data_IF_712613137290
#
_entry.id   IF_712613137290
#
_cell.length_a   1.000
_cell.length_b   1.000
_cell.length_c   1.000
_cell.angle_alpha   90.00
_cell.angle_beta   90.00
_cell.angle_gamma   90.00
#
_symmetry.space_group_name_H-M   'P 1'
#
loop_
_entity.id
_entity.type
_entity.pdbx_description
1 polymer ?
#
# COMPACT_ATOMS: atom_id res chain seq x y z
N UNK A 1 -9.07 24.66 -5.97
CA UNK A 1 -9.13 23.47 -5.43
C UNK A 1 -7.90 22.88 -5.04
N UNK A 2 -8.02 22.50 -3.92
CA UNK A 2 -6.69 22.22 -3.07
C UNK A 2 -6.09 20.67 -4.16
N UNK A 3 -4.81 20.53 -4.13
CA UNK A 3 -4.37 19.14 -4.29
C UNK A 3 -4.64 18.16 -3.98
N UNK A 4 -5.37 18.19 -2.34
CA UNK A 4 -5.67 17.08 -1.84
C UNK A 4 -7.53 16.77 -1.36
N UNK A 5 -8.37 17.84 -2.50
CA UNK A 5 -9.44 17.75 -2.88
C UNK A 5 -9.88 16.81 -3.88
N UNK A 6 -8.51 16.34 -4.91
CA UNK A 6 -8.54 16.01 -5.77
C UNK A 6 -8.42 14.45 -5.43
N UNK A 7 -7.10 14.90 -4.67
CA UNK A 7 -6.63 13.14 -4.82
C UNK A 7 -7.10 12.11 -3.65
N UNK A 8 -8.19 12.43 -2.31
CA UNK A 8 -8.68 11.89 -1.69
C UNK A 8 -10.17 11.07 -1.75
N UNK A 9 -10.42 11.72 -2.95
CA UNK A 9 -11.79 10.39 -3.06
C UNK A 9 -11.24 9.65 -3.97
N UNK A 10 -9.87 9.87 -4.95
CA UNK A 10 -8.96 8.74 -5.50
C UNK A 10 -8.35 7.93 -4.47
N UNK A 11 -8.00 8.41 -3.64
CA UNK A 11 -7.38 7.23 -2.44
C UNK A 11 -8.36 6.53 -1.68
N UNK A 12 -9.25 7.49 -1.28
CA UNK A 12 -10.53 6.78 -0.62
C UNK A 12 -10.93 5.60 -1.35
N UNK A 13 -11.43 5.79 -2.47
CA UNK A 13 -11.51 4.60 -3.58
C UNK A 13 -10.97 3.59 -3.99
N UNK A 14 -9.56 3.46 -3.90
CA UNK A 14 -8.37 2.86 -4.58
C UNK A 14 -8.22 1.92 -2.63
N UNK A 15 -8.01 2.90 -1.74
CA UNK A 15 -8.54 1.63 -0.49
C UNK A 15 -9.28 1.06 -0.20
N UNK A 16 -10.59 1.65 -0.60
CA UNK A 16 -11.96 0.11 -0.34
C UNK A 16 -11.74 -0.65 -0.99
N UNK A 17 -11.08 -0.42 -2.60
CA UNK A 17 -11.02 -1.79 -3.78
C UNK A 17 -9.57 -2.73 -2.76
N UNK A 18 -8.55 -2.11 -2.19
CA UNK A 18 -7.42 -3.07 -1.65
C UNK A 18 -8.23 -3.86 -0.60
N UNK A 19 -9.06 -2.89 0.74
CA UNK A 19 -9.50 -3.49 1.60
C UNK A 19 -10.31 -4.61 0.73
N UNK A 20 -10.99 -4.47 -0.16
CA UNK A 20 -12.40 -5.93 -0.34
C UNK A 20 -11.32 -7.12 -0.95
N UNK A 21 -9.69 -6.77 -1.39
CA UNK A 21 -8.98 -7.97 -1.81
C UNK A 21 -8.26 -8.62 -0.31
N UNK A 22 -7.65 -7.78 0.05
CA UNK A 22 -7.16 -8.09 1.91
C UNK A 22 -8.21 -9.10 2.33
N UNK A 23 -9.63 -8.57 2.34
CA UNK A 23 -10.77 -9.60 3.39
C UNK A 23 -11.02 -10.67 2.86
N UNK A 24 -10.30 -10.91 1.68
CA UNK A 24 -10.44 -12.53 0.89
C UNK A 24 -9.30 -13.04 1.23
N UNK A 25 -7.88 -13.42 2.05
CA UNK A 25 -6.61 -13.60 2.29
C UNK A 25 -6.88 -14.22 3.19
N UNK A 26 -7.14 -15.85 2.74
CA UNK A 26 -7.48 -16.77 3.75
C UNK A 26 -6.54 -17.91 4.73
N UNK A 27 -6.19 -17.55 5.95
CA UNK A 27 -5.16 -18.04 7.00
C UNK A 27 -4.64 -19.30 6.89
N UNK A 28 -5.42 -20.08 6.28
CA UNK A 28 -5.28 -21.26 5.75
C UNK A 28 -4.31 -21.74 4.58
N UNK A 29 -3.98 -20.15 3.90
CA UNK A 29 -2.96 -20.67 2.66
C UNK A 29 -2.16 -19.54 2.70
N UNK A 30 -2.03 -18.52 3.77
CA UNK A 30 -0.87 -17.89 4.09
C UNK A 30 0.30 -17.66 3.46
N UNK A 31 0.76 -19.06 3.53
CA UNK A 31 2.46 -19.49 3.12
C UNK A 31 2.16 -19.60 1.54
N UNK A 32 1.16 -19.66 0.71
CA UNK A 32 1.28 -19.96 -0.62
C UNK A 32 1.94 -19.07 -1.09
N UNK A 33 2.58 -20.01 -2.46
CA UNK A 33 2.95 -18.62 -3.40
C UNK A 33 3.29 -19.49 -4.80
N UNK A 34 3.12 -19.17 -5.98
CA UNK A 34 2.66 -19.18 -7.14
C UNK A 34 4.05 -20.10 -7.85
N UNK A 35 5.12 -19.24 -7.26
CA UNK A 35 6.06 -19.52 -8.21
C UNK A 35 7.48 -19.43 -6.45
N UNK A 36 8.41 -20.33 -6.70
CA UNK A 36 9.72 -20.51 -5.96
C UNK A 36 10.35 -18.96 -5.68
N UNK A 37 10.44 -18.52 -6.59
CA UNK A 37 10.97 -16.82 -6.10
C UNK A 37 10.02 -15.81 -5.68
N UNK A 38 8.19 -16.03 -6.00
CA UNK A 38 7.64 -15.38 -5.48
C UNK A 38 7.78 -14.83 -3.76
N UNK A 39 7.07 -14.18 -3.40
CA UNK A 39 6.70 -13.90 -2.17
C UNK A 39 5.63 -14.70 -1.30
N UNK A 40 5.05 -14.91 -0.32
CA UNK A 40 4.26 -15.75 0.39
C UNK A 40 2.69 -14.90 0.48
N UNK A 41 1.97 -15.09 0.26
CA UNK A 41 0.47 -14.78 -0.02
C UNK A 41 0.08 -13.48 1.35
N UNK A 42 1.23 -13.79 2.40
CA UNK A 42 0.96 -12.94 3.50
C UNK A 42 1.51 -11.82 3.71
N UNK A 43 2.68 -12.28 2.97
CA UNK A 43 4.25 -11.43 2.93
C UNK A 43 3.58 -10.06 1.43
N UNK A 44 3.08 -10.61 0.30
CA UNK A 44 2.58 -9.35 -0.21
C UNK A 44 1.26 -9.03 -0.13
N UNK A 45 0.22 -9.38 0.94
CA UNK A 45 -0.95 -9.07 1.31
C UNK A 45 -0.42 -7.90 2.64
N UNK A 46 0.88 -8.09 3.28
CA UNK A 46 0.84 -7.22 4.51
C UNK A 46 1.77 -6.00 4.02
N UNK A 47 2.31 -6.29 3.18
CA UNK A 47 3.07 -5.44 2.46
C UNK A 47 1.73 -4.55 1.52
N UNK A 48 1.38 -5.07 0.83
CA UNK A 48 -0.01 -4.06 0.54
C UNK A 48 -0.37 -2.98 1.82
N UNK A 49 -0.83 -3.89 3.08
CA UNK A 49 -1.23 -3.38 3.98
C UNK A 49 -0.84 -2.08 4.60
N UNK A 50 1.10 -2.33 4.35
CA UNK A 50 1.86 -1.08 4.95
C UNK A 50 2.02 -0.27 4.10
N UNK A 51 1.64 -0.39 2.37
CA UNK A 51 1.70 1.19 1.67
C UNK A 51 1.19 2.32 2.24
N UNK A 52 0.34 2.38 2.70
CA UNK A 52 -0.43 4.13 3.26
C UNK A 52 0.66 4.23 4.25
N UNK A 53 0.99 3.52 4.73
CA UNK A 53 1.57 4.42 5.95
C UNK A 53 3.05 4.81 5.27
N UNK A 54 3.52 4.39 3.95
CA UNK A 54 4.17 5.59 2.99
C UNK A 54 4.19 6.60 2.61
N UNK A 55 2.34 6.97 2.41
CA UNK A 55 2.01 8.26 2.37
C UNK A 55 2.33 9.02 3.50
N UNK A 56 1.96 8.88 5.00
CA UNK A 56 2.33 9.65 5.80
C UNK A 56 3.42 9.53 5.94
N UNK A 57 4.71 9.00 5.84
CA UNK A 57 5.86 9.48 6.15
C UNK A 57 6.02 10.39 5.13
N UNK A 58 5.51 10.05 4.09
CA UNK A 58 6.51 10.60 2.75
C UNK A 58 5.38 12.71 2.93
N UNK A 59 4.18 12.68 3.63
CA UNK A 59 3.95 13.90 3.69
C UNK A 59 3.97 14.62 5.03
N UNK A 60 4.63 13.77 5.84
CA UNK A 60 5.05 14.52 7.25
C UNK A 60 5.93 14.70 7.57
N UNK A 61 7.30 14.40 6.94
CA UNK A 61 8.96 14.08 7.08
C UNK A 61 9.57 14.59 5.40
N UNK A 62 10.56 15.33 5.36
CA UNK A 62 11.35 15.48 4.44
C UNK A 62 12.18 14.32 3.38
N UNK A 63 12.72 13.37 4.64
CA UNK A 63 13.28 12.17 4.44
C UNK A 63 12.79 11.29 4.78
N UNK A 64 13.60 9.62 4.67
CA UNK A 64 13.41 8.53 5.38
C UNK A 64 14.79 7.54 4.74
N UNK A 65 15.29 7.49 5.97
CA UNK A 65 16.63 6.42 5.59
C UNK A 65 16.09 5.07 6.47
N UNK A 66 16.19 4.23 4.93
CA UNK A 66 15.45 2.86 5.38
C UNK A 66 16.30 1.90 5.89
N UNK A 67 17.92 2.35 6.22
CA UNK A 67 18.87 1.47 6.62
C UNK A 67 19.54 2.41 7.61
N UNK A 68 19.37 3.09 8.86
CA UNK A 68 20.46 4.11 8.51
C UNK A 68 21.25 3.95 9.67
N UNK A 69 22.42 4.30 9.50
CA UNK A 69 23.80 3.31 10.24
C UNK A 69 23.58 3.53 11.72
N UNK A 70 23.97 2.05 11.96
CA UNK A 70 24.22 1.21 13.54
C UNK A 70 22.36 0.84 14.04
N UNK A 71 21.37 0.94 12.53
CA UNK A 71 20.07 0.38 13.01
C UNK A 71 19.92 -0.89 12.53
N UNK A 72 19.24 -1.70 13.16
CA UNK A 72 19.27 -3.08 12.61
C UNK A 72 18.27 -2.84 11.11
N UNK A 73 18.60 -4.51 10.63
CA UNK A 73 17.97 -4.21 9.14
C UNK A 73 16.09 -4.00 9.32
N UNK A 74 15.69 -3.82 8.56
CA UNK A 74 14.35 -3.32 8.55
C UNK A 74 13.62 -4.91 8.31
N UNK A 75 13.14 -5.17 9.29
CA UNK A 75 11.91 -6.75 8.55
C UNK A 75 10.65 -6.10 8.55
N UNK A 76 9.99 -6.38 8.03
CA UNK A 76 8.71 -6.57 7.80
C UNK A 76 7.55 -7.13 9.14
N UNK A 77 6.89 -6.48 9.80
CA UNK A 77 6.37 -7.48 10.96
C UNK A 77 5.23 -8.17 10.25
N UNK A 78 5.27 -9.36 9.73
CA UNK A 78 4.06 -10.05 8.71
C UNK A 78 2.49 -10.18 9.34
N UNK A 79 1.39 -9.98 9.13
CA UNK A 79 0.34 -10.28 9.71
C UNK A 79 0.26 -11.81 10.09
N UNK A 80 -0.82 -12.11 11.06
CA UNK A 80 -0.61 -13.76 11.52
C UNK A 80 -1.84 -13.83 11.21
N UNK A 81 -2.94 -12.97 10.87
CA UNK A 81 -4.19 -13.22 10.72
C UNK A 81 -4.57 -12.48 10.08
N UNK A 82 -5.88 -12.62 9.14
CA UNK A 82 -7.12 -11.89 8.41
C UNK A 82 -7.25 -10.61 8.86
N UNK A 83 -7.67 -10.56 10.40
CA UNK A 83 -8.17 -9.86 11.53
C UNK A 83 -6.92 -8.92 11.73
N UNK A 84 -5.44 -9.14 11.85
CA UNK A 84 -3.89 -7.71 11.82
C UNK A 84 -4.01 -7.73 10.46
N UNK A 85 -4.41 -8.33 9.76
CA UNK A 85 -3.89 -7.59 8.33
C UNK A 85 -4.85 -6.47 8.12
N UNK A 86 -6.41 -6.66 8.67
CA UNK A 86 -7.36 -5.36 7.78
C UNK A 86 -6.91 -4.63 9.08
N UNK A 87 -6.75 -4.85 10.52
CA UNK A 87 -6.50 -3.61 11.48
C UNK A 87 -5.14 -2.86 11.11
N UNK A 88 -3.95 -3.11 10.74
CA UNK A 88 -2.92 -2.75 9.86
C UNK A 88 -3.25 -1.75 8.94
N UNK A 89 -3.97 -2.08 7.96
CA UNK A 89 -4.65 -1.48 7.02
C UNK A 89 -5.69 -0.55 7.50
N UNK A 90 -6.46 -0.48 7.92
CA UNK A 90 -7.10 0.55 8.75
C UNK A 90 -6.73 1.25 9.25
N UNK A 91 -5.75 1.28 10.34
CA UNK A 91 -4.89 2.14 10.53
C UNK A 91 -4.30 3.06 10.16
N UNK A 92 -2.90 2.44 9.06
CA UNK A 92 -2.38 3.13 8.06
C UNK A 92 -3.29 4.23 6.44
N UNK A 93 -4.25 3.22 6.71
CA UNK A 93 -4.89 3.93 5.87
C UNK A 93 -5.82 5.52 6.19
N UNK A 94 -6.14 5.38 7.44
CA UNK A 94 -6.67 6.11 8.53
C UNK A 94 -5.70 7.58 8.60
N UNK A 95 -4.16 7.13 9.17
CA UNK A 95 -3.47 8.06 9.07
C UNK A 95 -2.73 8.82 7.83
N UNK A 96 -2.83 7.66 6.61
CA UNK A 96 -2.45 8.16 5.46
C UNK A 96 -3.98 9.88 5.24
N UNK A 97 -4.55 8.94 5.18
CA UNK A 97 -6.31 10.13 4.74
C UNK A 97 -6.17 11.43 5.56
N UNK A 98 -5.36 11.35 6.73
CA UNK A 98 -5.00 12.58 7.71
C UNK A 98 -3.93 13.43 6.71
N UNK A 99 -3.22 12.42 6.88
CA UNK A 99 -1.73 13.14 6.25
C UNK A 99 -2.06 14.19 4.80
N UNK A 100 -2.86 13.38 4.39
CA UNK A 100 -3.41 13.71 2.72
C UNK A 100 -4.21 15.00 3.20
N UNK A 101 -5.54 15.05 3.73
CA UNK A 101 -5.95 16.25 3.98
C UNK A 101 -5.82 17.10 4.79
N UNK A 102 -4.96 17.31 5.64
CA UNK A 102 -3.61 18.17 6.07
C UNK A 102 -2.64 19.01 5.40
N UNK A 103 -2.36 18.20 4.46
CA UNK A 103 -1.16 18.78 3.68
C UNK A 103 -1.61 19.89 2.50
N UNK A 104 -0.66 21.12 2.83
CA UNK A 104 -0.69 22.34 1.67
C UNK A 104 -0.15 22.21 0.35
N UNK A 105 -0.75 22.61 -0.57
CA UNK A 105 -0.47 22.69 -2.24
C UNK A 105 1.23 22.78 -2.19
N UNK A 106 1.29 23.84 -1.49
CA UNK A 106 3.13 24.25 -1.28
C UNK A 106 4.04 23.44 -0.63
N UNK A 107 3.25 22.25 -0.32
CA UNK A 107 4.12 20.79 0.86
C UNK A 107 3.48 19.70 -0.28
N UNK A 108 2.98 19.24 -1.19
CA UNK A 108 3.09 18.83 -1.86
C UNK A 108 3.93 18.66 -2.97
N UNK A 109 4.48 20.28 -2.88
CA UNK A 109 5.38 20.14 -4.28
C UNK A 109 6.72 20.48 -3.92
N UNK A 110 7.11 20.47 -2.39
CA UNK A 110 8.38 19.95 -1.60
C UNK A 110 9.15 18.53 -2.21
N UNK A 111 10.23 18.74 -2.32
CA UNK A 111 10.90 17.37 -2.58
C UNK A 111 11.08 16.47 -1.53
N UNK A 112 10.85 15.15 -1.26
CA UNK A 112 11.03 14.03 -0.66
C UNK A 112 12.05 12.99 -1.07
N UNK A 113 12.82 13.02 -0.23
CA UNK A 113 14.18 12.02 -0.04
C UNK A 113 14.35 10.52 0.59
N UNK A 114 14.57 9.62 -0.44
CA UNK A 114 14.51 8.14 -0.03
C UNK A 114 16.32 7.98 0.20
N UNK A 115 16.28 7.81 1.27
CA UNK A 115 17.92 7.67 2.28
C UNK A 115 18.14 5.78 2.58
N UNK A 116 19.01 5.51 1.98
CA UNK A 116 19.93 4.13 2.38
C UNK A 116 21.24 4.16 2.70
N UNK A 117 21.49 4.34 4.17
CA UNK A 117 22.94 4.49 5.08
C UNK A 117 23.35 5.89 4.40
N UNK A 118 22.60 6.48 4.97
CA UNK A 118 22.85 7.97 4.64
C UNK A 118 23.04 8.58 3.28
N UNK A 119 22.49 7.71 2.13
CA UNK A 119 22.82 8.17 0.66
C UNK A 119 21.64 7.99 -0.03
N UNK A 120 21.36 9.34 -0.68
CA UNK A 120 19.87 9.46 -1.53
C UNK A 120 19.67 8.68 -2.55
N UNK A 121 18.32 7.35 -2.32
CA UNK A 121 18.05 6.33 -3.61
C UNK A 121 17.72 7.13 -4.39
N UNK A 122 16.37 8.18 -4.57
CA UNK A 122 16.33 9.48 -5.37
C UNK A 122 15.75 9.96 -4.26
N UNK A 123 15.68 11.71 -4.93
CA UNK A 123 14.54 12.73 -4.63
C UNK A 123 13.64 13.25 -5.60
N UNK A 124 12.28 13.52 -4.96
CA UNK A 124 11.20 14.04 -5.89
C UNK A 124 10.49 14.57 -5.46
N UNK A 125 9.07 15.17 -5.96
CA UNK A 125 8.10 16.02 -5.25
C UNK A 125 7.29 15.08 -4.47
N UNK A 126 7.12 15.11 -3.08
CA UNK A 126 6.25 14.57 -2.32
C UNK A 126 4.99 14.02 -3.20
N UNK A 127 4.09 14.93 -4.46
CA UNK A 127 2.66 14.51 -4.90
C UNK A 127 3.57 13.40 -5.44
N UNK A 128 4.47 13.17 -6.65
CA UNK A 128 5.00 12.30 -6.89
C UNK A 128 5.60 11.10 -6.49
N UNK A 129 5.89 11.08 -5.18
CA UNK A 129 6.63 10.22 -4.63
C UNK A 129 4.91 9.39 -4.15
N UNK A 130 4.32 9.75 -3.56
CA UNK A 130 2.85 9.82 -3.41
C UNK A 130 1.73 8.95 -4.20
N UNK A 131 1.90 9.29 -5.48
CA UNK A 131 1.43 9.26 -7.13
C UNK A 131 2.10 7.51 -7.25
N UNK A 132 3.67 8.05 -6.96
CA UNK A 132 4.22 6.65 -7.72
C UNK A 132 4.65 5.17 -6.92
N UNK A 133 5.07 5.76 -5.72
CA UNK A 133 5.19 5.05 -4.82
C UNK A 133 4.12 4.11 -3.70
N UNK A 134 3.14 4.88 -3.58
CA UNK A 134 1.63 4.35 -2.42
C UNK A 134 0.60 4.41 -3.56
N UNK A 135 0.02 5.28 -4.31
CA UNK A 135 -1.06 4.90 -5.49
C UNK A 135 -0.62 3.69 -6.59
N UNK A 136 -0.02 4.26 -7.04
CA UNK A 136 0.46 3.20 -8.42
C UNK A 136 0.82 1.36 -7.77
N UNK A 137 1.59 2.07 -6.93
CA UNK A 137 2.32 0.57 -6.07
C UNK A 137 1.20 0.06 -5.58
N UNK A 138 0.26 0.88 -4.71
CA UNK A 138 -0.88 -0.19 -4.16
C UNK A 138 -1.67 -1.01 -5.38
N UNK A 139 -2.01 -0.53 -6.38
CA UNK A 139 -2.68 -1.20 -7.46
C UNK A 139 -2.18 -2.07 -7.91
N UNK A 140 -1.06 -1.98 -8.39
CA UNK A 140 -0.10 -3.03 -8.65
C UNK A 140 0.28 -4.43 -8.07
N UNK A 141 0.20 -4.00 -7.04
CA UNK A 141 0.14 -5.20 -5.90
C UNK A 141 -1.10 -5.62 -5.60
N UNK A 142 -2.17 -4.67 -5.27
CA UNK A 142 -3.76 -5.34 -5.51
C UNK A 142 -3.92 -6.42 -6.34
N UNK A 143 -3.14 -6.22 -7.68
CA UNK A 143 -3.46 -6.87 -9.31
C UNK A 143 -3.17 -7.97 -8.68
N UNK A 144 -1.90 -8.22 -8.32
CA UNK A 144 -0.80 -9.51 -8.42
C UNK A 144 -1.63 -10.06 -7.16
N UNK A 145 -2.01 -9.28 -5.90
CA UNK A 145 -2.40 -10.43 -4.89
C UNK A 145 -4.00 -11.16 -5.31
N UNK A 146 -4.66 -10.18 -6.03
CA UNK A 146 -6.25 -10.54 -6.85
C UNK A 146 -5.58 -12.26 -7.89
N UNK A 147 -4.58 -12.37 -8.46
CA UNK A 147 -4.38 -13.68 -8.82
C UNK A 147 -3.72 -14.67 -7.74
N UNK A 148 -2.71 -13.81 -7.22
CA UNK A 148 -2.55 -15.17 -5.85
C UNK A 148 -4.46 -15.70 -5.78
N UNK A 149 -4.76 -14.82 -4.78
CA UNK A 149 -6.68 -15.36 -4.70
C UNK A 149 -7.20 -15.99 -5.65
N UNK A 150 -6.63 -16.01 -7.02
CA UNK A 150 -7.08 -16.55 -8.54
C UNK A 150 -7.08 -18.13 -7.82
N UNK A 151 -5.65 -18.14 -7.89
CA UNK A 151 -4.71 -19.56 -8.05
C UNK A 151 -5.01 -20.72 -6.72
N UNK A 152 -5.37 -19.94 -5.73
CA UNK A 152 -6.23 -20.61 -4.66
C UNK A 152 -7.88 -21.02 -4.95
N UNK A 153 -8.14 -20.68 -5.89
CA UNK A 153 -10.12 -20.79 -6.05
C UNK A 153 -10.53 -20.36 -4.98
N UNK A 154 -10.41 -18.91 -4.65
CA UNK A 154 -10.89 -17.68 -3.72
C UNK A 154 -11.48 -16.37 -4.55
N UNK A 155 -12.57 -16.19 -4.37
CA UNK A 155 -13.58 -15.14 -5.42
C UNK A 155 -12.72 -14.17 -5.47
N UNK A 156 -12.62 -13.73 -6.59
CA UNK A 156 -12.21 -12.21 -6.98
C UNK A 156 -12.96 -11.38 -7.22
N UNK A 157 -13.11 -9.88 -5.80
CA UNK A 157 -14.14 -9.12 -5.82
C UNK A 157 -13.97 -8.51 -7.47
N UNK A 158 -15.36 -7.93 -7.81
CA UNK A 158 -15.06 -6.47 -8.64
C UNK A 158 -14.45 -5.82 -7.98
N UNK A 159 -13.61 -4.62 -9.03
CA UNK A 159 -12.62 -3.70 -8.51
C UNK A 159 -13.00 -2.37 -9.56
N UNK A 160 -12.57 -2.86 -10.85
CA UNK A 160 -13.04 -1.60 -12.11
C UNK A 160 -14.08 -2.27 -12.87
N UNK A 161 -14.74 -2.94 -12.51
CA UNK A 161 -15.50 -3.32 -13.45
C UNK A 161 -15.46 -4.86 -12.90
N UNK A 162 -16.56 -5.88 -13.49
CA UNK A 162 -17.20 -7.10 -13.31
C UNK A 162 -15.85 -8.15 -13.44
N UNK A 163 -15.49 -8.69 -12.05
CA UNK A 163 -14.86 -10.01 -11.56
C UNK A 163 -15.89 -11.50 -12.84
N UNK A 164 -14.90 -12.38 -12.88
CA UNK A 164 -15.66 -13.71 -13.27
C UNK A 164 -16.38 -14.12 -12.37
N UNK A 165 -16.40 -14.03 -10.85
CA UNK A 165 -17.49 -14.19 -10.03
C UNK A 165 -18.02 -12.94 -9.20
N UNK A 166 -17.81 -11.79 -9.82
CA UNK A 166 -18.84 -10.71 -9.21
C UNK A 166 -19.31 -9.43 -10.06
N UNK A 167 -20.31 -8.95 -10.17
CA UNK A 167 -20.67 -8.05 -10.67
C UNK A 167 -21.06 -8.47 -11.77
N UNK A 168 -22.03 -7.31 -12.73
CA UNK A 168 -22.79 -7.71 -13.80
C UNK A 168 -22.31 -5.72 -14.62
N UNK A 169 -22.99 -5.86 -15.75
CA UNK A 169 -22.54 -5.02 -16.40
C UNK A 169 -24.01 -4.60 -16.63
#
# INVERSE_FOLDING_TARGET
>A
MKMSDALLPEFDQESGMTRQVLERCPEAKFNFKPHAKSWELIHLATHLANLPMWATMTLKQDELDIAPPGAPPYKEDLAKTTAELLEKFTKNTADAREALASTSDEEFMKNWTLLKTGTPIFSMPKMACLRSFVMNHSVFHRGQLAVYLRLIDVPVPALYGPSADEGSF
#
